data_IF_590618675938
#
_entry.id   IF_590618675938
#
_cell.length_a   1.000
_cell.length_b   1.000
_cell.length_c   1.000
_cell.angle_alpha   90.00
_cell.angle_beta   90.00
_cell.angle_gamma   90.00
#
_symmetry.space_group_name_H-M   'P 1'
#
loop_
_entity.id
_entity.type
_entity.pdbx_description
1 polymer ?
#
# COMPACT_ATOMS: atom_id res chain seq x y z
N UNK A 1 65.58 -12.98 16.49
CA UNK A 1 64.38 -13.17 15.80
C UNK A 1 62.92 -12.47 16.18
N UNK A 2 62.60 -11.89 15.07
CA UNK A 2 61.25 -11.18 15.39
C UNK A 2 60.33 -11.78 14.57
N UNK A 3 59.05 -12.45 15.23
CA UNK A 3 58.04 -12.85 14.57
C UNK A 3 57.02 -12.11 14.96
N UNK A 4 57.04 -12.08 12.91
CA UNK A 4 55.37 -11.05 12.66
C UNK A 4 54.66 -11.79 12.59
N UNK A 5 53.27 -11.70 13.40
CA UNK A 5 52.00 -12.04 13.78
C UNK A 5 51.13 -11.24 12.16
N UNK A 6 50.96 -12.47 11.51
CA UNK A 6 49.75 -12.06 10.36
C UNK A 6 48.64 -12.18 10.73
N UNK A 7 47.60 -11.21 11.36
CA UNK A 7 45.94 -10.45 11.02
C UNK A 7 45.76 -10.91 9.36
N UNK A 8 44.77 -12.13 9.68
CA UNK A 8 44.16 -12.57 8.42
C UNK A 8 43.12 -11.94 8.52
N UNK A 9 42.40 -10.69 7.96
CA UNK A 9 41.40 -10.03 7.91
C UNK A 9 40.25 -10.93 6.73
N UNK A 10 39.35 -11.66 7.73
CA UNK A 10 38.39 -12.29 6.89
C UNK A 10 37.39 -11.01 6.84
N UNK A 11 37.36 -10.89 4.81
CA UNK A 11 36.14 -9.80 4.77
C UNK A 11 35.12 -11.11 4.12
N UNK A 12 34.35 -10.64 5.17
CA UNK A 12 32.62 -11.25 4.78
C UNK A 12 31.61 -10.45 3.70
N UNK A 13 31.73 -10.63 2.57
CA UNK A 13 31.33 -9.67 1.79
C UNK A 13 29.37 -10.21 1.50
N UNK A 14 28.48 -9.64 2.33
CA UNK A 14 27.64 -9.35 2.49
C UNK A 14 26.32 -9.10 0.77
N UNK A 15 26.38 -10.48 0.37
CA UNK A 15 25.98 -9.82 -0.93
C UNK A 15 24.04 -10.14 -0.86
N UNK A 16 24.40 -8.55 -0.99
CA UNK A 16 22.77 -7.95 -1.45
C UNK A 16 22.42 -8.83 -2.34
N UNK A 17 21.41 -9.80 -2.43
CA UNK A 17 20.52 -10.18 -3.50
C UNK A 17 19.70 -8.91 -3.38
N UNK A 18 19.71 -8.60 -4.95
CA UNK A 18 18.39 -8.08 -5.08
C UNK A 18 17.38 -9.07 -5.69
N UNK A 19 16.73 -9.53 -4.82
CA UNK A 19 15.36 -10.12 -5.40
C UNK A 19 14.62 -9.41 -6.10
N UNK A 20 14.61 -9.38 -6.90
CA UNK A 20 13.37 -9.17 -7.97
C UNK A 20 11.95 -9.57 -7.12
N UNK A 21 11.30 -8.78 -6.27
CA UNK A 21 10.05 -9.47 -6.03
C UNK A 21 8.95 -9.28 -7.20
N UNK A 22 8.82 -10.15 -7.80
CA UNK A 22 7.67 -10.16 -8.91
C UNK A 22 6.89 -9.99 -8.28
N UNK A 23 5.60 -9.51 -9.44
CA UNK A 23 4.40 -9.07 -8.40
C UNK A 23 3.51 -10.10 -8.06
N UNK A 24 4.27 -11.75 -8.28
CA UNK A 24 3.36 -12.74 -7.59
C UNK A 24 3.39 -12.19 -5.39
N UNK A 25 1.60 -12.13 -5.72
CA UNK A 25 1.38 -12.30 -4.78
C UNK A 25 -0.42 -10.97 -4.78
N UNK A 26 0.08 -10.10 -5.85
CA UNK A 26 -0.89 -9.10 -5.66
C UNK A 26 -2.04 -9.78 -6.45
N UNK A 27 -3.45 -9.71 -5.87
CA UNK A 27 -4.90 -10.29 -6.66
C UNK A 27 -5.76 -8.94 -6.84
N UNK A 28 -5.87 -8.51 -8.03
CA UNK A 28 -7.03 -7.48 -8.49
C UNK A 28 -8.21 -8.05 -7.66
N UNK A 29 -9.56 -7.40 -7.67
CA UNK A 29 -10.96 -7.67 -7.19
C UNK A 29 -11.62 -6.10 -7.72
N UNK A 30 -12.96 -6.95 -7.52
CA UNK A 30 -13.83 -5.06 -7.03
C UNK A 30 -14.05 -5.26 -5.71
N UNK A 31 -14.16 -4.07 -5.45
CA UNK A 31 -14.79 -3.38 -4.09
C UNK A 31 -16.29 -3.20 -3.91
N UNK A 32 -16.14 -2.05 -5.17
CA UNK A 32 -17.93 -1.40 -4.95
C UNK A 32 -18.59 -0.98 -6.71
N UNK A 33 -19.30 -1.51 -6.79
CA UNK A 33 -20.41 -1.30 -7.93
C UNK A 33 -21.10 0.06 -8.35
N UNK A 34 -20.80 0.87 -8.95
CA UNK A 34 -21.77 1.99 -8.99
C UNK A 34 -23.17 1.81 -8.97
N UNK A 35 -24.24 2.87 -8.61
CA UNK A 35 -25.59 3.03 -8.34
C UNK A 35 -26.52 2.17 -9.45
N UNK A 36 -25.63 1.40 -10.25
CA UNK A 36 -26.55 1.08 -11.44
C UNK A 36 -26.14 -0.75 -11.32
N UNK A 37 -25.46 -0.64 -10.52
CA UNK A 37 -25.20 -2.29 -10.37
C UNK A 37 -24.18 -2.76 -11.25
N UNK A 38 -22.97 -2.02 -11.80
CA UNK A 38 -22.06 -1.94 -13.17
C UNK A 38 -20.91 -2.34 -11.80
N UNK A 39 -20.33 -3.06 -12.59
CA UNK A 39 -18.93 -3.37 -11.52
C UNK A 39 -17.91 -2.53 -12.49
N UNK A 40 -16.48 -2.00 -11.93
CA UNK A 40 -15.61 -1.88 -12.89
C UNK A 40 -14.95 -2.78 -13.50
N UNK A 41 -14.44 -3.09 -14.76
CA UNK A 41 -13.96 -3.69 -15.67
C UNK A 41 -12.54 -3.98 -15.38
N UNK A 42 -11.54 -5.30 -14.90
CA UNK A 42 -10.34 -5.58 -14.28
C UNK A 42 -10.10 -6.51 -15.58
N UNK A 43 -9.31 -6.20 -16.56
CA UNK A 43 -8.76 -6.94 -17.61
C UNK A 43 -7.36 -6.92 -17.90
N UNK A 44 -6.28 -7.88 -18.86
CA UNK A 44 -5.13 -7.44 -18.76
C UNK A 44 -4.81 -6.27 -20.03
N UNK A 45 -3.88 -6.07 -20.20
CA UNK A 45 -3.63 -5.14 -21.08
C UNK A 45 -2.21 -5.20 -21.82
N UNK A 46 -2.07 -5.87 -22.16
CA UNK A 46 -0.74 -6.69 -22.91
C UNK A 46 -0.35 -6.11 -24.30
N UNK A 47 -1.94 -4.95 -24.92
CA UNK A 47 -1.39 -4.42 -25.83
C UNK A 47 -0.68 -3.56 -26.07
N UNK A 48 -1.24 -2.27 -24.93
CA UNK A 48 -0.27 -1.47 -24.57
C UNK A 48 0.76 -1.64 -23.67
N UNK A 49 0.59 -2.94 -22.90
CA UNK A 49 2.19 -2.85 -21.67
C UNK A 49 2.13 -3.80 -21.63
N UNK A 50 3.28 -4.81 -21.94
CA UNK A 50 3.09 -6.29 -21.69
C UNK A 50 3.18 -6.62 -20.16
N UNK A 51 2.24 -7.08 -19.75
CA UNK A 51 2.41 -7.57 -17.96
C UNK A 51 1.44 -6.26 -17.22
N UNK A 52 0.86 -5.34 -18.05
CA UNK A 52 -0.19 -4.62 -17.31
C UNK A 52 -1.78 -5.34 -16.98
N UNK A 53 -1.83 -4.52 -15.93
CA UNK A 53 -3.42 -4.61 -15.47
C UNK A 53 -3.77 -3.21 -15.98
N UNK A 54 -5.51 -3.53 -16.58
CA UNK A 54 -6.16 -2.09 -16.57
C UNK A 54 -7.38 -2.32 -15.69
N UNK A 55 -7.59 -1.18 -14.75
CA UNK A 55 -8.88 -0.98 -13.84
C UNK A 55 -9.51 0.42 -14.60
N UNK A 56 -10.73 0.04 -15.32
CA UNK A 56 -11.65 0.92 -15.92
C UNK A 56 -12.74 1.37 -14.78
N UNK A 57 -12.69 2.32 -14.66
CA UNK A 57 -13.93 2.79 -13.35
C UNK A 57 -14.85 4.38 -14.29
N UNK A 58 -15.15 3.97 -15.27
CA UNK A 58 -16.41 4.21 -15.69
C UNK A 58 -17.94 5.09 -15.03
N UNK A 59 -17.75 5.04 -13.92
CA UNK A 59 -18.50 5.33 -13.31
C UNK A 59 -18.40 5.94 -11.72
N UNK A 60 -19.06 6.94 -11.44
CA UNK A 60 -19.30 7.40 -9.74
C UNK A 60 -18.94 5.92 -9.02
N UNK A 61 -18.63 6.16 -7.63
CA UNK A 61 -18.98 4.68 -6.64
C UNK A 61 -18.21 3.43 -7.53
N UNK A 62 -17.88 3.33 -8.57
CA UNK A 62 -16.96 2.10 -8.76
C UNK A 62 -15.57 2.40 -8.08
N UNK A 63 -15.32 0.98 -7.69
CA UNK A 63 -14.19 0.33 -6.61
C UNK A 63 -13.34 -0.06 -7.25
N UNK A 64 -12.38 -0.79 -7.00
CA UNK A 64 -11.43 -1.88 -7.53
C UNK A 64 -9.96 -1.81 -6.63
N UNK A 65 -9.66 -2.34 -6.21
CA UNK A 65 -8.56 -2.88 -5.90
C UNK A 65 -7.30 -3.54 -6.43
N UNK A 66 -5.66 -3.99 -6.23
CA UNK A 66 -5.37 -4.54 -6.32
C UNK A 66 -4.30 -4.86 -5.13
N UNK A 67 -4.44 -5.92 -4.55
CA UNK A 67 -4.28 -6.38 -2.88
C UNK A 67 -3.23 -7.47 -2.83
N UNK A 68 -2.02 -7.33 -1.57
CA UNK A 68 -1.31 -8.52 -1.25
C UNK A 68 -1.62 -8.66 0.24
N UNK A 69 -1.27 -10.10 0.43
CA UNK A 69 -1.19 -10.18 2.48
C UNK A 69 0.43 -10.47 2.23
N UNK A 70 0.98 -10.16 1.55
CA UNK A 70 2.17 -11.00 1.59
C UNK A 70 3.75 -10.44 2.67
N UNK A 71 3.01 -9.05 3.02
CA UNK A 71 3.70 -8.39 4.08
C UNK A 71 2.57 -8.14 5.73
N UNK A 72 1.55 -8.91 5.47
CA UNK A 72 0.91 -9.38 6.67
C UNK A 72 1.32 -9.75 8.04
N UNK A 73 1.27 -8.95 8.89
CA UNK A 73 1.89 -9.23 10.81
C UNK A 73 3.48 -8.41 10.89
N UNK A 74 3.74 -7.80 9.33
CA UNK A 74 4.48 -7.04 9.37
C UNK A 74 4.31 -5.50 10.36
N UNK A 75 5.42 -4.91 10.90
CA UNK A 75 4.99 -3.40 11.25
C UNK A 75 4.98 -2.11 10.03
N UNK A 76 3.98 -1.66 9.83
CA UNK A 76 3.73 -0.58 9.16
C UNK A 76 5.39 0.18 8.50
N UNK A 77 5.96 0.50 9.52
CA UNK A 77 7.26 1.30 8.93
C UNK A 77 8.13 0.35 8.40
N UNK A 78 7.91 -0.99 8.19
CA UNK A 78 9.17 -1.90 8.00
C UNK A 78 9.14 -2.66 6.57
N UNK A 79 7.98 -1.66 5.64
CA UNK A 79 7.45 -1.82 4.58
C UNK A 79 7.72 -1.08 3.30
N UNK A 80 7.99 -1.36 2.12
CA UNK A 80 8.16 -0.76 0.79
C UNK A 80 7.03 -0.42 0.13
N UNK A 81 6.61 0.00 -0.71
CA UNK A 81 5.42 0.09 -1.74
C UNK A 81 6.26 0.42 -3.10
N UNK A 82 5.71 -0.03 -4.18
CA UNK A 82 5.78 0.80 -5.53
C UNK A 82 4.89 -0.36 -6.29
N UNK A 83 4.53 0.85 -7.50
CA UNK A 83 3.67 0.65 -8.52
C UNK A 83 4.01 1.46 -9.78
N UNK A 84 3.89 0.92 -11.05
CA UNK A 84 3.82 1.59 -12.13
C UNK A 84 2.45 1.87 -12.76
N UNK A 85 2.39 3.20 -13.49
CA UNK A 85 1.41 3.68 -14.15
C UNK A 85 2.00 4.11 -15.37
N UNK A 86 1.34 3.70 -16.83
CA UNK A 86 1.42 3.68 -17.90
C UNK A 86 0.38 4.78 -18.56
N UNK A 87 -0.62 4.81 -18.25
CA UNK A 87 -1.84 5.24 -18.78
C UNK A 87 -0.79 7.03 -18.81
N UNK A 88 -1.69 8.03 -19.85
CA UNK A 88 -1.41 9.34 -19.74
C UNK A 88 -2.40 10.14 -18.41
N UNK A 89 -1.62 10.29 -17.18
CA UNK A 89 -2.13 11.49 -16.59
C UNK A 89 -3.09 12.47 -16.87
N UNK A 90 -1.98 13.28 -17.70
CA UNK A 90 -2.71 14.45 -18.89
C UNK A 90 -3.29 14.63 -18.93
N UNK A 91 -4.35 13.86 -19.31
CA UNK A 91 -5.53 13.26 -19.86
C UNK A 91 -7.01 13.80 -18.95
N UNK A 92 -6.39 13.97 -17.83
CA UNK A 92 -7.21 14.39 -16.50
C UNK A 92 -6.54 15.72 -15.95
N UNK A 93 -7.80 16.91 -15.30
CA UNK A 93 -7.38 17.87 -14.68
C UNK A 93 -6.52 17.58 -13.41
N UNK A 94 -5.70 18.14 -13.25
CA UNK A 94 -4.11 18.60 -13.10
C UNK A 94 -4.38 18.40 -11.51
N UNK A 95 -4.20 17.48 -10.49
CA UNK A 95 -4.29 17.17 -9.05
C UNK A 95 -6.19 16.67 -8.74
N UNK A 96 -6.99 16.40 -9.63
CA UNK A 96 -7.89 15.47 -9.67
C UNK A 96 -7.44 13.89 -9.25
N UNK A 97 -8.13 13.22 -8.54
CA UNK A 97 -8.19 12.11 -8.28
C UNK A 97 -7.22 11.46 -9.42
N UNK A 98 -8.14 11.36 -10.22
CA UNK A 98 -7.23 10.49 -11.43
C UNK A 98 -5.86 10.88 -12.37
N UNK A 99 -5.90 11.82 -12.03
CA UNK A 99 -4.64 12.52 -12.45
C UNK A 99 -3.62 12.53 -11.54
N UNK A 100 -3.43 11.61 -10.02
CA UNK A 100 -2.41 11.61 -9.46
C UNK A 100 -2.87 9.97 -8.57
N UNK A 101 -3.91 9.01 -8.91
CA UNK A 101 -3.88 7.82 -8.80
C UNK A 101 -2.97 6.83 -8.97
N UNK A 102 -2.99 5.99 -9.01
CA UNK A 102 -3.14 5.11 -7.52
C UNK A 102 -2.94 5.48 -6.23
N UNK A 103 -3.84 5.49 -4.89
CA UNK A 103 -4.07 5.59 -3.81
C UNK A 103 -3.49 3.88 -3.75
N UNK A 104 -3.33 4.31 -1.77
CA UNK A 104 -2.57 3.12 -1.56
C UNK A 104 -3.63 2.98 -0.24
N UNK A 105 -4.23 1.84 0.47
CA UNK A 105 -5.06 1.56 1.47
C UNK A 105 -4.23 0.28 2.45
N UNK A 106 -4.00 0.67 3.24
CA UNK A 106 -3.15 -0.52 4.31
C UNK A 106 -4.11 -0.80 5.46
N UNK A 107 -4.78 -2.14 5.45
CA UNK A 107 -5.42 -2.45 6.72
C UNK A 107 -4.40 -2.45 8.02
N UNK A 108 -4.57 -1.95 9.06
CA UNK A 108 -3.82 -2.27 10.63
C UNK A 108 -4.73 -2.91 11.53
N UNK A 109 -3.96 -3.41 12.32
CA UNK A 109 -4.94 -3.94 13.89
C UNK A 109 -4.06 -3.75 15.00
N UNK A 110 -4.32 -3.56 15.95
CA UNK A 110 -3.79 -3.69 16.98
C UNK A 110 -4.31 -4.95 18.46
N UNK A 111 -4.42 -6.33 17.30
CA UNK A 111 -5.13 -7.72 17.36
C UNK A 111 -6.55 -7.78 18.07
N UNK A 112 -7.44 -6.28 18.12
CA UNK A 112 -8.59 -6.73 18.55
C UNK A 112 -9.63 -5.68 17.15
N UNK A 113 -8.95 -4.43 16.63
CA UNK A 113 -9.49 -3.85 16.11
C UNK A 113 -8.94 -3.65 15.02
N UNK A 114 -9.95 -3.19 13.75
CA UNK A 114 -9.38 -2.82 12.46
C UNK A 114 -9.20 -1.22 12.18
N UNK A 115 -8.19 -1.06 11.25
CA UNK A 115 -8.64 0.62 10.67
C UNK A 115 -7.47 0.40 9.28
N UNK A 116 -8.39 0.92 8.06
CA UNK A 116 -7.38 1.46 7.22
C UNK A 116 -6.83 2.77 7.07
N UNK A 117 -5.20 2.86 6.76
CA UNK A 117 -4.39 4.10 7.11
C UNK A 117 -4.24 3.81 5.10
N UNK A 118 -4.84 5.41 4.92
CA UNK A 118 -4.42 5.54 3.43
C UNK A 118 -3.91 6.64 3.40
N UNK A 119 -3.16 7.19 2.15
CA UNK A 119 -2.42 8.38 1.52
C UNK A 119 -3.75 9.84 1.10
N UNK A 120 -3.44 10.47 0.51
CA UNK A 120 -4.66 11.57 0.17
C UNK A 120 -3.17 11.90 -1.12
N UNK A 121 -3.00 11.14 -1.79
CA UNK A 121 -2.22 11.93 -3.32
C UNK A 121 -3.00 13.04 -4.07
N UNK A 122 -4.01 13.31 -4.06
CA UNK A 122 -4.09 14.69 -4.22
C UNK A 122 -3.38 16.34 -3.54
N UNK A 123 -2.56 15.35 -2.19
CA UNK A 123 -1.89 16.43 -1.30
C UNK A 123 -0.51 16.85 -1.93
N UNK A 124 -0.28 17.92 -2.53
CA UNK A 124 0.75 18.28 -3.21
C UNK A 124 2.03 17.68 -2.56
N UNK A 125 2.13 17.29 -1.16
CA UNK A 125 3.39 16.66 -0.30
C UNK A 125 3.81 14.99 -1.24
N UNK A 126 2.59 14.43 -1.54
CA UNK A 126 2.87 13.09 -2.31
C UNK A 126 3.30 13.35 -3.89
N UNK A 127 3.73 14.61 -3.95
CA UNK A 127 4.21 14.22 -5.72
C UNK A 127 5.63 14.08 -5.60
N UNK A 128 6.42 14.76 -4.45
CA UNK A 128 8.03 13.69 -4.20
C UNK A 128 8.06 12.46 -4.28
N UNK A 129 7.14 11.92 -4.54
CA UNK A 129 7.42 10.33 -4.41
C UNK A 129 6.83 9.75 -5.74
N UNK A 130 6.82 10.59 -6.84
CA UNK A 130 6.44 10.00 -7.94
C UNK A 130 7.70 10.21 -8.81
N UNK A 131 8.25 9.29 -9.65
CA UNK A 131 8.96 9.45 -10.44
C UNK A 131 8.10 9.67 -12.32
N UNK A 132 8.73 10.87 -13.28
CA UNK A 132 7.74 11.11 -13.68
C UNK A 132 8.72 10.06 -15.04
N UNK A 133 8.08 9.41 -15.72
CA UNK A 133 8.54 8.44 -16.80
C UNK A 133 8.28 9.14 -17.96
N UNK A 134 7.36 10.23 -18.48
CA UNK A 134 7.21 10.72 -19.58
C UNK A 134 5.68 10.70 -19.83
N UNK A 135 4.93 11.58 -20.66
CA UNK A 135 3.66 11.64 -21.47
C UNK A 135 2.52 10.92 -20.58
N UNK A 136 3.01 11.68 -19.01
CA UNK A 136 1.76 11.22 -18.08
C UNK A 136 2.16 10.39 -17.17
N UNK A 137 2.83 9.25 -17.46
CA UNK A 137 3.30 8.05 -16.85
C UNK A 137 3.69 8.19 -15.57
N UNK A 138 4.16 7.52 -14.49
CA UNK A 138 4.75 7.85 -13.48
C UNK A 138 4.95 6.36 -12.65
N UNK A 139 5.77 6.35 -12.07
CA UNK A 139 5.91 5.28 -10.52
C UNK A 139 6.15 5.70 -9.03
N UNK A 140 5.58 5.12 -8.21
CA UNK A 140 5.90 5.00 -7.05
C UNK A 140 6.37 4.52 -6.34
N UNK A 141 7.70 4.51 -5.56
CA UNK A 141 8.49 3.42 -5.24
C UNK A 141 8.83 4.30 -4.00
N UNK A 142 8.44 4.12 -2.70
CA UNK A 142 8.73 5.06 -0.99
C UNK A 142 9.10 3.51 0.02
N UNK A 143 9.99 3.61 0.78
CA UNK A 143 9.42 3.40 1.96
C UNK A 143 7.95 3.67 2.98
N UNK A 144 7.63 3.01 3.48
CA UNK A 144 6.96 3.55 4.35
C UNK A 144 6.88 4.72 5.39
N UNK A 145 8.27 4.73 6.26
CA UNK A 145 9.10 5.12 7.32
C UNK A 145 9.61 6.73 6.03
N UNK A 146 9.59 6.78 5.53
CA UNK A 146 9.86 8.12 4.21
C UNK A 146 8.77 8.79 4.33
N UNK A 147 7.69 8.54 4.13
CA UNK A 147 6.55 9.28 4.53
C UNK A 147 6.12 9.84 5.53
N UNK A 148 6.99 9.11 7.19
CA UNK A 148 6.25 9.70 8.22
C UNK A 148 5.80 11.31 8.20
N UNK A 149 6.35 12.17 8.21
CA UNK A 149 5.79 13.28 7.78
C UNK A 149 4.36 13.31 7.34
N UNK A 150 3.78 12.54 6.35
CA UNK A 150 3.12 12.78 5.46
C UNK A 150 1.25 12.77 6.43
N UNK A 151 0.26 13.69 6.35
CA UNK A 151 -0.89 13.21 6.81
C UNK A 151 -1.08 11.81 6.42
N UNK A 152 -1.92 10.62 7.06
CA UNK A 152 -2.52 9.71 6.40
C UNK A 152 -3.91 9.97 7.01
N UNK A 153 -5.08 9.66 6.26
CA UNK A 153 -6.41 9.25 6.30
C UNK A 153 -6.74 8.04 7.16
N UNK A 154 -7.34 8.08 7.87
CA UNK A 154 -7.71 6.89 8.92
C UNK A 154 -9.63 6.61 8.24
N UNK A 155 -9.56 5.38 7.92
CA UNK A 155 -11.14 5.12 7.30
C UNK A 155 -11.37 3.82 8.51
N UNK A 156 -12.40 4.33 9.65
CA UNK A 156 -12.79 3.41 10.01
C UNK A 156 -14.10 3.43 10.51
N UNK A 157 -14.99 2.23 10.91
CA UNK A 157 -16.50 2.02 10.80
C UNK A 157 -17.18 1.61 12.43
N UNK A 158 -17.80 2.16 13.21
CA UNK A 158 -18.19 3.68 12.76
C UNK A 158 -17.58 4.88 13.25
N UNK A 159 -17.98 5.91 12.83
CA UNK A 159 -17.13 7.16 12.86
C UNK A 159 -15.41 7.50 11.54
N UNK A 160 -15.83 7.19 10.62
CA UNK A 160 -15.22 7.74 9.79
C UNK A 160 -14.77 9.33 9.28
N UNK A 161 -13.48 9.90 10.09
CA UNK A 161 -13.54 11.05 9.51
C UNK A 161 -13.88 11.69 10.81
N UNK A 162 -14.19 11.69 11.53
CA UNK A 162 -14.60 12.22 12.97
C UNK A 162 -13.32 12.45 14.22
N UNK A 163 -12.20 11.82 13.60
CA UNK A 163 -10.89 11.88 14.27
C UNK A 163 -10.92 11.61 15.67
N UNK A 164 -12.07 10.95 16.44
CA UNK A 164 -12.72 10.37 17.51
C UNK A 164 -12.77 8.61 17.99
N UNK A 165 -11.60 8.14 16.92
CA UNK A 165 -11.63 6.34 16.42
C UNK A 165 -11.05 6.12 17.56
N UNK A 166 -10.67 4.40 17.00
CA UNK A 166 -10.56 4.01 18.31
C UNK A 166 -8.39 3.90 18.31
N UNK A 167 -8.49 4.39 17.06
CA UNK A 167 -6.92 4.86 16.73
C UNK A 167 -6.47 5.82 17.49
N UNK A 168 -7.48 7.01 17.17
CA UNK A 168 -7.21 8.34 17.75
C UNK A 168 -6.80 8.00 19.03
N UNK A 169 -8.23 7.46 19.72
CA UNK A 169 -7.98 7.11 20.88
C UNK A 169 -6.95 6.27 21.59
N UNK A 170 -6.30 5.00 21.17
CA UNK A 170 -5.40 4.76 21.65
C UNK A 170 -3.94 5.31 21.54
N UNK A 171 -4.06 6.24 20.46
CA UNK A 171 -2.95 7.07 20.02
C UNK A 171 -2.63 8.41 21.27
N UNK A 172 -3.67 8.47 21.61
CA UNK A 172 -4.10 9.64 22.82
C UNK A 172 -4.46 10.96 22.08
N UNK A 173 -5.03 11.09 20.91
CA UNK A 173 -4.61 11.92 19.52
C UNK A 173 -6.26 12.50 19.39
N UNK A 174 -7.12 12.27 20.00
CA UNK A 174 -8.32 12.43 19.53
C UNK A 174 -8.75 14.06 19.04
N UNK A 175 -9.27 14.15 18.20
CA UNK A 175 -9.70 15.72 17.49
C UNK A 175 -8.28 16.19 16.55
N UNK A 176 -6.95 15.12 16.39
CA UNK A 176 -6.08 15.49 15.87
C UNK A 176 -6.16 15.00 14.55
N UNK A 177 -5.33 15.53 13.94
CA UNK A 177 -4.59 14.67 12.34
C UNK A 177 -3.65 13.99 12.98
N UNK A 178 -3.67 12.49 12.10
CA UNK A 178 -2.55 11.87 12.30
C UNK A 178 -1.83 11.86 11.43
N UNK A 179 -0.48 11.43 11.73
CA UNK A 179 0.65 11.65 10.06
C UNK A 179 0.74 10.04 10.37
N UNK A 180 1.71 9.74 8.97
CA UNK A 180 2.44 7.92 9.04
C UNK A 180 3.41 7.79 10.43
N UNK A 181 3.85 8.61 10.85
CA UNK A 181 4.62 8.74 11.97
C UNK A 181 3.86 8.06 13.42
N UNK A 182 2.62 8.60 13.16
CA UNK A 182 1.97 8.06 14.56
C UNK A 182 1.34 6.43 14.32
N UNK A 183 1.36 5.74 12.92
CA UNK A 183 0.83 4.69 12.96
C UNK A 183 1.74 3.39 12.73
N UNK A 184 3.05 4.19 12.12
CA UNK A 184 4.22 3.23 11.48
C UNK A 184 4.58 1.83 12.71
N UNK A 185 3.93 1.81 13.77
CA UNK A 185 4.54 0.92 14.56
C UNK A 185 2.82 -0.74 14.77
N UNK A 186 2.04 0.39 13.93
CA UNK A 186 1.00 -0.83 13.89
C UNK A 186 1.25 -2.27 13.03
N UNK A 187 0.60 -2.96 13.16
CA UNK A 187 0.97 -4.11 12.30
C UNK A 187 0.16 -4.29 11.59
N UNK A 188 0.21 -4.85 10.20
CA UNK A 188 -0.35 -4.86 8.79
C UNK A 188 -1.53 -6.00 9.18
N UNK A 189 -2.38 -5.98 8.87
CA UNK A 189 -3.60 -6.94 9.02
C UNK A 189 -4.60 -6.88 8.74
N UNK A 190 -4.85 -7.45 7.66
CA UNK A 190 -6.53 -7.59 7.26
C UNK A 190 -7.52 -8.07 8.26
N UNK A 191 -8.86 -7.38 7.91
CA UNK A 191 -9.87 -8.47 9.08
C UNK A 191 -10.11 -9.89 8.16
N UNK A 192 -10.60 -10.71 8.79
CA UNK A 192 -10.96 -12.05 8.35
C UNK A 192 -12.49 -11.66 7.16
N UNK A 193 -12.80 -12.17 6.48
CA UNK A 193 -13.82 -12.44 5.88
C UNK A 193 -15.29 -12.75 6.99
N UNK A 194 -15.39 -13.30 7.52
CA UNK A 194 -16.20 -13.40 9.27
C UNK A 194 -15.85 -12.27 9.87
N UNK A 195 -15.09 -11.62 10.27
CA UNK A 195 -14.90 -10.19 10.66
C UNK A 195 -15.81 -9.20 10.23
N UNK A 196 -15.59 -9.01 8.83
CA UNK A 196 -16.64 -8.04 7.80
C UNK A 196 -18.12 -8.20 8.25
N UNK A 197 -17.98 -9.93 7.82
CA UNK A 197 -19.56 -10.23 7.68
C UNK A 197 -20.65 -10.06 9.13
N UNK A 198 -19.67 -10.31 10.09
CA UNK A 198 -20.51 -9.84 11.36
C UNK A 198 -21.21 -8.64 11.66
N UNK A 199 -20.75 -7.43 10.48
CA UNK A 199 -21.15 -6.17 10.72
C UNK A 199 -20.52 -5.25 11.89
N UNK A 200 -19.37 -5.40 11.58
CA UNK A 200 -18.00 -4.74 12.65
C UNK A 200 -17.85 -3.34 12.44
N UNK A 201 -19.05 -2.88 11.65
CA UNK A 201 -18.94 -1.50 11.00
C UNK A 201 -18.24 -1.52 9.54
N UNK A 202 -17.65 -2.08 9.14
CA UNK A 202 -17.05 -1.80 7.70
C UNK A 202 -17.31 -1.65 6.81
N UNK A 203 -17.77 -0.60 6.38
CA UNK A 203 -18.45 -0.06 5.29
C UNK A 203 -18.06 -0.88 3.94
N UNK A 204 -19.17 -0.79 2.80
CA UNK A 204 -18.78 -1.20 1.52
C UNK A 204 -17.91 -0.42 0.33
N UNK A 205 -17.31 0.45 0.43
CA UNK A 205 -16.21 1.02 0.77
C UNK A 205 -14.49 0.56 0.64
N UNK A 206 -14.55 0.00 1.85
CA UNK A 206 -13.38 -0.56 2.52
C UNK A 206 -12.18 -1.30 1.44
N UNK A 207 -11.53 -1.76 1.71
CA UNK A 207 -10.77 -2.56 0.30
C UNK A 207 -10.76 -3.93 0.74
N UNK A 208 -11.72 -4.39 0.11
CA UNK A 208 -12.57 -5.55 0.39
C UNK A 208 -12.74 -6.26 -1.13
N UNK A 209 -12.80 -7.67 -1.61
CA UNK A 209 -13.34 -8.06 -2.21
C UNK A 209 -14.72 -8.20 -2.10
N UNK A 210 -15.52 -7.85 -3.22
CA UNK A 210 -17.11 -7.55 -3.14
C UNK A 210 -17.59 -9.21 -3.13
N UNK A 211 -18.64 -9.80 -2.12
CA UNK A 211 -19.25 -11.09 -2.52
C UNK A 211 -18.68 -11.83 -1.16
N UNK A 212 -16.89 -11.93 -1.58
CA UNK A 212 -16.38 -12.63 -0.64
C UNK A 212 -16.07 -12.17 0.74
N UNK A 213 -16.08 -11.01 0.54
CA UNK A 213 -15.02 -10.36 2.18
C UNK A 213 -13.72 -10.48 2.23
N UNK A 214 -13.45 -11.32 0.92
CA UNK A 214 -11.60 -11.41 1.30
C UNK A 214 -10.58 -9.83 1.33
N UNK A 215 -9.98 -9.56 2.09
CA UNK A 215 -9.11 -8.75 2.52
C UNK A 215 -7.94 -9.00 2.29
N UNK A 216 -7.38 -7.86 2.06
CA UNK A 216 -5.56 -7.94 1.71
C UNK A 216 -5.08 -6.84 2.60
N UNK A 217 -3.38 -6.79 3.05
CA UNK A 217 -2.82 -6.10 4.14
C UNK A 217 -2.88 -4.62 3.77
N UNK A 218 -2.16 -5.03 1.95
CA UNK A 218 -1.88 -3.75 1.19
C UNK A 218 -2.50 -3.75 0.28
N UNK A 219 -3.13 -2.87 -0.35
CA UNK A 219 -4.24 -2.68 -1.91
C UNK A 219 -3.78 -1.00 -2.29
N UNK A 220 -3.51 -1.11 -3.73
CA UNK A 220 -3.36 -0.19 -4.43
C UNK A 220 -4.77 0.08 -4.83
N UNK A 221 -5.22 1.26 -5.01
CA UNK A 221 -6.80 1.42 -5.40
C UNK A 221 -7.41 2.53 -6.05
N UNK A 222 -8.31 1.93 -7.18
CA UNK A 222 -8.55 2.76 -8.00
C UNK A 222 -10.20 2.94 -8.20
N UNK A 223 -10.73 4.22 -8.62
CA UNK A 223 -11.68 4.50 -8.28
C UNK A 223 -12.43 5.06 -6.69
N UNK A 224 -13.45 5.70 -6.18
CA UNK A 224 -14.02 6.21 -5.47
C UNK A 224 -15.46 6.64 -5.35
N UNK A 225 -15.56 6.95 -4.17
CA UNK A 225 -17.33 7.11 -3.91
C UNK A 225 -17.25 8.86 -4.52
N UNK A 226 -16.46 9.09 -4.59
CA UNK A 226 -16.58 10.58 -5.38
C UNK A 226 -16.48 11.01 -6.74
N UNK A 227 -17.34 11.47 -7.25
CA UNK A 227 -17.19 11.79 -9.12
C UNK A 227 -16.41 12.06 -9.69
N UNK A 228 -15.27 12.65 -8.93
CA UNK A 228 -13.84 12.58 -9.48
C UNK A 228 -13.00 11.79 -9.55
N UNK A 229 -13.03 10.55 -9.45
CA UNK A 229 -12.45 9.39 -9.99
C UNK A 229 -12.96 8.31 -10.58
N UNK A 230 -13.41 8.94 -11.68
CA UNK A 230 -14.11 8.26 -13.01
C UNK A 230 -12.74 8.27 -14.06
N UNK A 231 -12.04 7.54 -14.22
CA UNK A 231 -11.09 6.71 -15.48
C UNK A 231 -11.68 7.39 -16.76
N UNK A 232 -12.87 6.82 -16.86
CA UNK A 232 -13.30 6.97 -18.24
C UNK A 232 -13.71 5.50 -18.75
N UNK A 233 -13.56 5.56 -20.19
CA UNK A 233 -13.27 4.58 -21.26
C UNK A 233 -11.75 4.07 -21.23
N UNK A 234 -11.09 4.55 -21.45
CA UNK A 234 -9.80 4.26 -20.82
C UNK A 234 -9.15 4.39 -19.21
N UNK A 235 -8.79 2.72 -18.90
CA UNK A 235 -8.75 2.82 -17.47
C UNK A 235 -7.39 3.50 -17.01
N UNK A 236 -6.78 2.81 -15.59
CA UNK A 236 -5.20 3.00 -14.96
C UNK A 236 -4.56 1.82 -15.40
N UNK A 237 -3.79 1.85 -16.50
CA UNK A 237 -2.67 0.81 -16.59
C UNK A 237 -1.31 1.15 -15.77
N UNK A 238 -1.38 -0.23 -15.20
CA UNK A 238 -0.83 -0.38 -14.09
C UNK A 238 0.03 -1.43 -14.36
N UNK A 239 1.31 -1.38 -13.64
CA UNK A 239 2.20 -2.55 -13.31
C UNK A 239 2.97 -2.74 -12.57
N UNK A 240 3.82 -4.00 -12.15
CA UNK A 240 4.69 -4.12 -11.28
C UNK A 240 4.39 -4.08 -9.74
N UNK A 241 3.41 -3.94 -9.16
CA UNK A 241 3.04 -3.52 -7.97
C UNK A 241 3.83 -4.44 -7.30
N UNK A 242 4.25 -3.98 -5.86
CA UNK A 242 5.42 -4.40 -4.84
C UNK A 242 4.71 -3.95 -3.26
N UNK A 243 4.91 -5.09 -2.49
CA UNK A 243 4.90 -4.55 -0.69
C UNK A 243 5.69 -5.32 -0.22
N UNK A 244 7.10 -4.99 0.30
CA UNK A 244 8.09 -5.94 0.72
C UNK A 244 8.53 -4.77 2.33
N UNK A 245 9.31 -6.16 3.04
CA UNK A 245 10.19 -5.29 4.02
C UNK A 245 11.27 -4.47 3.71
N UNK A 246 11.14 -3.49 4.19
CA UNK A 246 11.62 -2.52 3.83
C UNK A 246 13.88 -3.06 3.88
N UNK A 247 14.33 -2.18 3.05
CA UNK A 247 16.22 -2.71 3.64
C UNK A 247 16.32 -3.11 4.75
N UNK A 248 15.93 -1.56 5.73
CA UNK A 248 16.40 -1.49 7.08
C UNK A 248 16.05 -3.10 7.55
N UNK A 249 15.02 -3.10 7.84
CA UNK A 249 14.07 -3.98 8.83
C UNK A 249 15.10 -5.83 8.11
N UNK A 250 15.65 -5.97 6.93
CA UNK A 250 16.52 -6.84 6.61
C UNK A 250 17.37 -7.07 6.95
N UNK A 251 18.39 -5.78 6.73
CA UNK A 251 19.37 -5.71 7.86
C UNK A 251 19.84 -6.49 9.00
N UNK A 252 18.80 -5.28 10.21
CA UNK A 252 18.43 -5.97 11.46
C UNK A 252 18.36 -7.17 11.90
N UNK A 253 17.69 -8.04 10.97
CA UNK A 253 17.44 -9.54 11.02
C UNK A 253 18.86 -10.35 11.13
N UNK A 254 19.75 -10.06 10.04
CA UNK A 254 20.50 -10.74 9.48
C UNK A 254 21.58 -10.43 10.52
N UNK A 255 21.51 -9.47 10.82
CA UNK A 255 22.40 -8.89 12.57
C UNK A 255 22.43 -9.30 13.56
N UNK A 256 21.09 -9.83 13.72
CA UNK A 256 20.27 -10.62 15.11
C UNK A 256 21.03 -12.17 14.70
N UNK A 257 20.85 -12.82 13.73
CA UNK A 257 21.35 -14.05 13.67
C UNK A 257 22.82 -13.88 13.57
N UNK A 258 23.72 -13.19 13.28
CA UNK A 258 24.76 -13.34 14.04
C UNK A 258 25.43 -13.10 14.91
N UNK A 259 25.00 -12.35 15.65
CA UNK A 259 25.23 -12.41 17.42
C UNK A 259 24.50 -13.46 17.83
N UNK A 260 23.19 -14.19 17.97
CA UNK A 260 22.79 -15.27 17.84
C UNK A 260 23.80 -16.42 17.76
N UNK A 261 24.71 -16.57 16.50
CA UNK A 261 25.55 -17.44 16.08
C UNK A 261 26.70 -17.59 17.01
N UNK A 262 27.31 -16.51 17.50
CA UNK A 262 28.42 -15.61 18.38
C UNK A 262 28.23 -16.32 19.71
N UNK A 263 27.14 -16.66 20.05
CA UNK A 263 27.05 -16.76 21.62
C UNK A 263 26.95 -18.16 21.57
N UNK A 264 26.99 -19.41 20.77
CA UNK A 264 27.45 -20.73 20.60
C UNK A 264 28.76 -21.44 20.57
N UNK A 265 29.69 -20.63 20.99
CA UNK A 265 30.65 -20.80 20.63
C UNK A 265 31.68 -20.73 22.19
#
# INVERSE_FOLDING_TARGET
MKTSFLFAAAGLAVAIATTTVSASGFTSFVIRKDASNNSPTIQSNNTYVPGATEFIINASSMKAGWGTSDVDGATLGSVSLSITRHDDSTRFSAGSGPAVAPYFNIWISDGTNYAVVANEPSNPSFAAFRTNLGNGAFSYSFSLASIAGEQCNVFETPNASSKSDWLHTALGKVGQQLTFADVLGYSISAPSAGYISAGNGIGGGAPRELGTNIAYGVNWIFGDTLSNYVSGAEGYVVSNPSAVPAPGAAAALGLAGLIGLRRRR
#
